data_IF_433572858672
#
_entry.id   IF_433572858672
#
_cell.length_a   1.000
_cell.length_b   1.000
_cell.length_c   1.000
_cell.angle_alpha   90.00
_cell.angle_beta   90.00
_cell.angle_gamma   90.00
#
_symmetry.space_group_name_H-M   'P 1'
#
loop_
_entity.id
_entity.type
_entity.pdbx_description
1 polymer ?
#
# COMPACT_ATOMS: atom_id res chain seq x y z
N UNK A 1 -14.60 19.91 -15.90
CA UNK A 1 -14.43 18.56 -16.63
C UNK A 1 -13.20 18.14 -16.67
N UNK A 2 -12.40 17.19 -16.61
CA UNK A 2 -10.66 16.83 -17.34
C UNK A 2 -11.30 16.47 -18.45
N UNK A 3 -9.98 16.37 -19.35
CA UNK A 3 -9.69 16.08 -20.26
C UNK A 3 -9.16 14.56 -20.61
N UNK A 4 -8.12 14.53 -19.53
CA UNK A 4 -7.27 13.24 -19.27
C UNK A 4 -6.67 13.04 -17.82
N UNK A 5 -6.56 12.13 -17.58
CA UNK A 5 -5.83 11.61 -15.80
C UNK A 5 -4.55 11.40 -16.25
N UNK A 6 -4.19 11.68 -15.02
CA UNK A 6 -2.84 11.32 -14.99
C UNK A 6 -2.42 9.58 -15.21
N UNK A 7 -2.79 8.97 -14.04
CA UNK A 7 -3.20 7.51 -13.81
C UNK A 7 -4.52 7.38 -13.72
N UNK A 8 -4.77 6.16 -14.28
CA UNK A 8 -6.03 5.50 -13.93
C UNK A 8 -5.88 3.74 -13.89
N UNK A 9 -6.31 3.58 -12.30
CA UNK A 9 -6.31 2.12 -11.96
C UNK A 9 -7.23 1.09 -11.91
N UNK A 10 -7.20 -0.41 -12.71
CA UNK A 10 -8.01 -1.49 -12.10
C UNK A 10 -7.98 -1.40 -10.54
N UNK A 11 -8.79 -1.30 -9.72
CA UNK A 11 -9.42 -1.19 -8.07
C UNK A 11 -8.44 -2.72 -7.94
N UNK A 12 -8.84 -3.88 -8.37
CA UNK A 12 -8.97 -5.35 -7.35
C UNK A 12 -8.51 -6.24 -8.97
N UNK A 13 -8.60 -7.18 -8.57
CA UNK A 13 -8.39 -8.47 -9.51
C UNK A 13 -9.57 -9.39 -9.45
N UNK A 14 -10.86 -9.20 -9.04
CA UNK A 14 -11.38 -9.51 -8.46
C UNK A 14 -12.68 -10.06 -9.87
N UNK A 15 -12.35 -9.27 -10.82
CA UNK A 15 -12.82 -9.72 -12.14
C UNK A 15 -12.62 -10.83 -12.68
N UNK A 16 -11.87 -11.77 -12.20
CA UNK A 16 -11.51 -12.79 -12.65
C UNK A 16 -11.05 -12.99 -14.25
N UNK A 17 -11.68 -13.86 -14.81
CA UNK A 17 -11.85 -13.94 -16.31
C UNK A 17 -12.07 -12.45 -17.30
N UNK A 18 -12.61 -11.32 -16.56
CA UNK A 18 -12.41 -10.12 -17.12
C UNK A 18 -11.38 -9.41 -16.97
N UNK A 19 -10.03 -9.66 -16.31
CA UNK A 19 -9.18 -9.27 -15.95
C UNK A 19 -8.38 -8.60 -17.41
N UNK A 20 -8.25 -9.76 -17.97
CA UNK A 20 -7.23 -9.49 -19.27
C UNK A 20 -8.56 -8.63 -20.23
N UNK A 21 -9.66 -8.48 -20.43
CA UNK A 21 -10.66 -7.46 -21.25
C UNK A 21 -10.67 -6.23 -20.41
N UNK A 22 -10.36 -5.87 -18.95
CA UNK A 22 -10.22 -4.39 -18.63
C UNK A 22 -9.39 -4.13 -18.98
N UNK A 23 -7.84 -4.97 -18.68
CA UNK A 23 -6.61 -4.08 -19.15
C UNK A 23 -6.70 -3.92 -20.63
N UNK A 24 -6.71 -4.59 -21.69
CA UNK A 24 -7.05 -4.04 -22.79
C UNK A 24 -8.01 -2.81 -23.17
N UNK A 25 -8.99 -2.65 -22.52
CA UNK A 25 -9.59 -1.25 -22.18
C UNK A 25 -8.99 -0.29 -21.28
N UNK A 26 -8.16 -0.35 -20.76
CA UNK A 26 -7.73 0.83 -20.22
C UNK A 26 -5.98 0.87 -21.21
N UNK A 27 -5.75 -0.11 -21.79
CA UNK A 27 -5.10 0.69 -23.10
C UNK A 27 -5.23 1.12 -24.31
N UNK A 28 -6.71 1.00 -24.10
CA UNK A 28 -7.54 1.66 -25.25
C UNK A 28 -7.88 3.14 -25.13
N UNK A 29 -8.16 3.10 -23.59
CA UNK A 29 -7.95 4.45 -22.89
C UNK A 29 -6.68 5.50 -22.94
N UNK A 30 -5.83 4.90 -22.79
CA UNK A 30 -4.29 5.24 -22.73
C UNK A 30 -4.05 5.77 -24.32
N UNK A 31 -4.64 4.90 -25.55
CA UNK A 31 -3.81 5.43 -26.48
C UNK A 31 -4.81 6.39 -27.21
N UNK A 32 -6.07 6.63 -26.87
CA UNK A 32 -7.14 7.77 -27.11
C UNK A 32 -6.78 9.17 -25.81
N UNK A 33 -5.72 8.77 -24.96
CA UNK A 33 -4.94 10.21 -24.41
C UNK A 33 -6.07 11.02 -23.33
N UNK A 34 -6.72 9.54 -22.96
CA UNK A 34 -7.95 9.97 -21.68
C UNK A 34 -6.95 9.38 -20.22
N UNK A 35 -6.11 8.30 -20.39
CA UNK A 35 -5.30 8.44 -19.28
C UNK A 35 -3.93 8.68 -19.98
N UNK A 36 -2.98 9.13 -19.28
CA UNK A 36 -1.39 9.53 -19.36
C UNK A 36 -0.77 8.27 -19.01
N UNK A 37 -0.84 7.57 -17.62
CA UNK A 37 -0.53 6.58 -17.08
C UNK A 37 -1.68 5.21 -17.11
N UNK A 38 -1.80 4.39 -17.13
CA UNK A 38 -2.32 2.93 -16.39
C UNK A 38 -1.96 1.75 -15.63
N UNK A 39 -2.18 1.47 -14.65
CA UNK A 39 -2.42 0.71 -13.52
C UNK A 39 -3.04 -0.15 -12.88
N UNK A 40 -2.56 -0.93 -11.91
CA UNK A 40 -3.38 -1.67 -11.30
C UNK A 40 -3.39 -1.58 -9.66
N UNK A 41 -4.66 -2.31 -8.78
CA UNK A 41 -4.25 -2.11 -7.43
C UNK A 41 -4.37 -3.66 -7.01
N UNK A 42 -4.17 -3.99 -5.77
CA UNK A 42 -4.16 -5.41 -5.55
C UNK A 42 -3.76 -6.06 -6.51
N UNK A 43 -3.36 -6.69 -7.25
CA UNK A 43 -2.73 -7.35 -8.11
C UNK A 43 -1.36 -8.18 -7.40
N UNK A 44 -1.96 -9.27 -7.53
CA UNK A 44 -0.79 -10.20 -7.20
C UNK A 44 0.39 -10.88 -8.38
N UNK A 45 1.63 -11.58 -8.22
CA UNK A 45 2.61 -11.76 -8.76
C UNK A 45 1.59 -12.64 -10.00
N UNK A 46 0.58 -13.48 -9.54
CA UNK A 46 -0.01 -14.42 -10.75
C UNK A 46 -0.81 -13.73 -11.85
N UNK A 47 -1.26 -12.59 -11.49
CA UNK A 47 -1.92 -11.96 -12.01
C UNK A 47 -1.04 -10.69 -12.81
N UNK A 48 -0.44 -10.58 -12.63
CA UNK A 48 0.60 -9.62 -13.65
C UNK A 48 1.01 -10.60 -14.99
N UNK A 49 1.30 -12.06 -14.54
CA UNK A 49 1.98 -12.77 -15.24
C UNK A 49 1.18 -13.14 -16.11
N UNK A 50 -0.19 -13.41 -15.54
CA UNK A 50 -1.34 -13.26 -16.86
C UNK A 50 -1.18 -12.30 -18.11
N UNK A 51 -0.85 -10.72 -17.72
CA UNK A 51 -0.98 -10.24 -18.90
C UNK A 51 0.46 -10.24 -19.72
N UNK A 52 1.43 -11.01 -19.06
CA UNK A 52 2.77 -11.73 -19.59
C UNK A 52 2.84 -12.87 -20.85
N UNK A 53 1.70 -13.49 -20.22
CA UNK A 53 1.20 -14.29 -20.80
C UNK A 53 0.31 -14.23 -21.72
N UNK A 54 -0.39 -12.98 -21.88
CA UNK A 54 -0.92 -13.10 -23.02
C UNK A 54 -0.22 -11.39 -23.97
N UNK A 55 1.14 -11.44 -23.64
CA UNK A 55 1.45 -10.50 -24.71
C UNK A 55 1.16 -9.24 -24.37
N UNK A 56 0.80 -8.78 -22.99
CA UNK A 56 0.49 -7.34 -23.20
C UNK A 56 1.49 -6.72 -21.83
N UNK A 57 1.60 -5.08 -22.48
CA UNK A 57 2.15 -4.64 -21.46
C UNK A 57 2.05 -4.72 -20.12
N UNK A 58 3.25 -4.71 -19.16
CA UNK A 58 3.08 -4.54 -17.87
C UNK A 58 2.12 -3.05 -17.33
N UNK A 59 1.90 -3.04 -16.32
CA UNK A 59 1.37 -1.32 -15.28
C UNK A 59 2.29 -0.78 -15.25
N UNK A 60 2.01 0.60 -15.39
CA UNK A 60 3.22 1.50 -15.02
C UNK A 60 3.11 1.58 -13.17
N UNK A 61 2.02 1.06 -12.57
CA UNK A 61 1.72 0.95 -10.75
C UNK A 61 0.75 0.00 -10.85
N UNK A 62 1.44 -0.84 -9.42
CA UNK A 62 0.37 -1.52 -8.47
C UNK A 62 0.49 -0.68 -7.06
N UNK A 63 -0.79 -0.46 -6.84
CA UNK A 63 -1.29 0.29 -5.60
C UNK A 63 -2.00 -0.80 -4.47
N UNK A 64 -0.49 -1.33 -3.61
CA UNK A 64 -1.04 -2.56 -2.59
C UNK A 64 -0.98 -2.34 -0.98
N UNK A 65 -1.02 -2.57 -0.45
CA UNK A 65 -1.44 -2.73 0.77
C UNK A 65 -0.09 -2.49 1.97
N UNK A 66 0.65 -1.70 1.80
CA UNK A 66 2.18 -1.66 2.22
C UNK A 66 2.47 -0.98 3.86
N UNK A 67 2.84 -1.67 4.82
CA UNK A 67 3.04 -0.99 5.81
C UNK A 67 4.19 -1.72 6.93
N UNK A 68 4.85 -1.55 7.86
CA UNK A 68 5.83 -2.32 8.44
C UNK A 68 5.35 -3.56 8.79
N UNK A 69 4.11 -4.43 9.02
CA UNK A 69 3.42 -5.29 9.12
C UNK A 69 2.71 -5.54 7.93
N UNK A 70 2.83 -5.29 7.31
CA UNK A 70 2.13 -6.01 5.78
C UNK A 70 3.39 -5.67 4.82
N UNK A 71 4.49 -6.35 4.16
CA UNK A 71 5.68 -5.75 3.01
C UNK A 71 5.55 -6.21 2.18
N UNK A 72 5.12 -7.84 2.00
CA UNK A 72 4.85 -8.13 0.53
C UNK A 72 6.49 -8.42 -0.17
N UNK A 73 7.53 -8.71 0.44
CA UNK A 73 8.89 -8.66 0.20
C UNK A 73 9.24 -9.79 -1.50
N UNK A 74 8.31 -10.55 -2.03
CA UNK A 74 8.36 -11.27 -3.00
C UNK A 74 7.80 -10.21 -4.08
N UNK A 75 6.23 -9.89 -4.14
CA UNK A 75 5.51 -9.03 -4.76
C UNK A 75 6.69 -7.88 -4.96
N UNK A 76 7.21 -6.63 -3.78
CA UNK A 76 7.73 -5.95 -4.10
C UNK A 76 9.05 -5.78 -4.94
N UNK A 77 9.33 -7.45 -4.73
CA UNK A 77 10.75 -7.07 -5.52
C UNK A 77 10.59 -7.34 -6.83
N UNK A 78 9.46 -8.16 -7.24
CA UNK A 78 8.97 -8.82 -8.84
C UNK A 78 8.46 -7.17 -9.43
N UNK A 79 7.86 -6.75 -8.70
CA UNK A 79 7.33 -4.98 -8.84
C UNK A 79 8.47 -3.87 -9.39
N UNK A 80 9.16 -3.89 -8.70
CA UNK A 80 10.69 -3.44 -9.41
C UNK A 80 11.58 -3.31 -10.25
N UNK A 81 11.82 -5.05 -10.17
CA UNK A 81 12.64 -5.63 -11.14
C UNK A 81 11.73 -5.76 -12.68
N UNK A 82 10.07 -5.17 -12.67
CA UNK A 82 9.73 -4.96 -13.70
C UNK A 82 9.28 -3.44 -13.97
N UNK A 83 9.72 -2.82 -13.14
CA UNK A 83 9.50 -1.09 -13.54
C UNK A 83 8.50 -0.90 -13.12
N UNK A 84 7.73 -1.64 -12.44
CA UNK A 84 6.62 -0.79 -11.92
C UNK A 84 6.15 -0.47 -10.85
N UNK A 85 5.78 0.64 -10.74
CA UNK A 85 5.87 1.73 -9.43
C UNK A 85 4.92 1.08 -8.17
N UNK A 86 5.63 1.49 -7.01
CA UNK A 86 4.45 1.72 -6.13
C UNK A 86 4.13 1.89 -5.47
N UNK A 87 2.42 2.24 -4.95
CA UNK A 87 1.99 2.42 -4.20
C UNK A 87 1.07 2.34 -3.31
N UNK A 88 1.33 2.68 -2.07
CA UNK A 88 1.69 2.34 -0.30
C UNK A 88 -0.06 2.57 0.15
N UNK A 89 -0.76 1.90 0.00
CA UNK A 89 -2.24 2.36 0.96
C UNK A 89 -2.25 1.81 2.37
N UNK A 90 -2.99 2.41 2.89
CA UNK A 90 -2.92 1.60 4.72
C UNK A 90 -2.00 2.32 5.52
N UNK A 91 -0.78 3.16 5.18
CA UNK A 91 0.22 2.77 5.29
C UNK A 91 0.23 3.24 6.93
N UNK A 92 -0.75 3.40 7.46
CA UNK A 92 -1.14 4.06 9.23
C UNK A 92 -2.20 2.73 9.81
N UNK A 93 -2.13 1.66 9.27
CA UNK A 93 -2.91 0.71 9.33
C UNK A 93 -2.13 0.21 10.70
N UNK A 94 -1.43 0.09 11.54
CA UNK A 94 -0.58 -0.18 12.43
C UNK A 94 -0.48 1.06 13.34
N UNK A 95 -1.50 2.06 13.69
CA UNK A 95 -2.13 3.06 14.55
C UNK A 95 -3.43 2.93 13.98
N UNK A 96 -3.79 2.20 13.79
CA UNK A 96 -5.37 2.38 13.42
C UNK A 96 -6.54 1.66 14.25
N UNK A 97 -7.55 2.57 14.73
CA UNK A 97 -8.24 1.61 15.71
C UNK A 97 -10.04 1.65 14.59
N UNK A 98 -9.87 2.02 13.31
CA UNK A 98 -11.18 2.22 12.48
C UNK A 98 -12.00 0.77 12.69
N UNK A 99 -11.21 -0.05 12.70
CA UNK A 99 -12.57 -1.10 12.51
C UNK A 99 -12.97 -1.31 13.81
N UNK A 100 -12.34 -0.82 14.80
CA UNK A 100 -12.87 -1.24 15.65
C UNK A 100 -14.36 -0.09 16.45
N UNK A 101 -15.19 -1.34 15.79
CA UNK A 101 -17.10 -0.57 15.90
C UNK A 101 -17.25 -1.54 17.01
N UNK A 102 -18.33 -1.16 17.92
CA UNK A 102 -19.03 -1.24 19.20
C UNK A 102 -19.59 -2.91 18.38
N UNK A 103 -19.35 -4.25 19.04
CA UNK A 103 -19.57 -5.13 18.56
C UNK A 103 -19.32 -5.85 17.33
N UNK A 104 -18.36 -5.40 16.66
CA UNK A 104 -17.82 -6.13 15.61
C UNK A 104 -16.26 -6.11 15.27
N UNK A 105 -15.79 -7.09 16.30
CA UNK A 105 -14.46 -7.28 16.91
C UNK A 105 -14.27 -8.75 15.62
N UNK A 106 -13.13 -8.39 14.67
CA UNK A 106 -12.42 -9.81 14.26
C UNK A 106 -11.08 -9.54 15.21
N UNK A 107 -10.82 -10.76 14.93
CA UNK A 107 -9.47 -10.62 15.53
C UNK A 107 -8.25 -9.80 15.37
N UNK A 108 -8.09 -10.08 14.45
CA UNK A 108 -6.84 -9.08 13.78
C UNK A 108 -7.52 -7.55 14.30
N UNK A 109 -8.76 -6.94 14.49
CA UNK A 109 -8.99 -5.38 14.87
C UNK A 109 -8.59 -5.79 16.66
N UNK A 110 -8.67 -7.39 17.03
CA UNK A 110 -8.19 -6.92 18.74
C UNK A 110 -6.81 -6.95 19.08
N UNK A 111 -6.30 -7.69 18.00
CA UNK A 111 -4.68 -7.64 17.95
C UNK A 111 -4.09 -6.25 18.24
N UNK A 112 -4.32 -5.22 16.70
CA UNK A 112 -4.08 -4.23 16.47
C UNK A 112 -4.28 -3.49 17.91
N UNK A 113 -5.22 -3.47 18.02
CA UNK A 113 -5.78 -2.63 19.35
C UNK A 113 -4.72 -2.82 20.80
N UNK A 114 -4.52 -3.88 21.00
CA UNK A 114 -3.54 -4.29 21.83
C UNK A 114 -1.71 -3.81 21.81
N UNK A 115 -1.82 -4.05 20.32
CA UNK A 115 -0.47 -3.13 19.74
C UNK A 115 -0.37 -1.27 19.72
N UNK A 116 -1.83 -1.01 19.37
CA UNK A 116 -1.69 0.63 19.59
C UNK A 116 -1.67 0.91 21.02
N UNK A 117 -1.82 0.20 22.43
CA UNK A 117 -2.21 0.13 23.77
C UNK A 117 -0.42 0.07 24.13
N UNK A 118 0.34 -0.82 23.74
CA UNK A 118 1.50 -0.76 23.93
C UNK A 118 2.35 0.22 24.26
N UNK A 119 2.83 0.40 24.84
CA UNK A 119 3.69 1.45 25.72
C UNK A 119 5.25 1.10 25.10
N UNK A 120 5.75 0.14 24.79
CA UNK A 120 6.52 -0.35 24.61
C UNK A 120 6.89 -0.81 22.73
N UNK A 121 5.56 -0.36 22.04
CA UNK A 121 5.37 -0.11 20.12
C UNK A 121 6.98 0.40 19.77
N UNK A 122 7.69 -0.57 18.86
CA UNK A 122 8.76 -0.07 17.99
C UNK A 122 8.29 1.42 17.08
N UNK A 123 7.38 1.56 16.99
CA UNK A 123 6.75 2.74 16.40
C UNK A 123 6.72 3.91 17.49
N UNK A 124 6.13 3.99 18.22
CA UNK A 124 6.53 4.97 19.76
C UNK A 124 7.75 5.16 20.23
N UNK A 125 8.89 4.06 20.00
CA UNK A 125 10.50 4.08 20.92
C UNK A 125 10.49 4.81 19.57
N UNK A 126 10.34 4.38 18.20
CA UNK A 126 11.13 5.37 17.07
C UNK A 126 10.63 6.57 17.38
N UNK A 127 9.36 6.85 17.30
CA UNK A 127 8.69 8.65 17.11
C UNK A 127 9.45 9.60 18.43
N UNK A 128 9.62 8.67 19.54
CA UNK A 128 10.47 9.63 20.64
C UNK A 128 11.78 9.74 20.56
N UNK A 129 12.35 8.67 19.77
CA UNK A 129 14.09 8.80 19.03
C UNK A 129 14.23 9.56 17.94
N UNK A 130 13.53 9.87 17.29
CA UNK A 130 13.74 11.35 15.81
C UNK A 130 12.96 12.20 16.62
N UNK A 131 12.16 12.52 17.37
CA UNK A 131 11.42 13.74 17.92
C UNK A 131 10.17 13.94 17.10
N UNK A 132 9.27 12.73 16.44
CA UNK A 132 8.55 12.88 15.26
C UNK A 132 7.07 11.94 15.91
N UNK A 133 5.77 12.04 15.25
CA UNK A 133 5.10 11.26 15.10
C UNK A 133 4.73 9.92 14.83
N UNK A 134 4.73 8.82 15.76
CA UNK A 134 4.25 7.69 15.05
C UNK A 134 3.86 7.04 13.55
N UNK A 135 2.83 8.07 12.92
CA UNK A 135 2.31 8.25 11.90
C UNK A 135 3.09 8.77 10.65
N UNK A 136 4.45 9.88 11.02
CA UNK A 136 5.92 10.41 10.64
C UNK A 136 6.40 9.35 10.12
N UNK A 137 7.21 8.16 11.06
CA UNK A 137 7.73 7.29 11.28
C UNK A 137 7.38 6.30 9.69
N UNK A 138 6.28 5.71 10.33
CA UNK A 138 5.48 4.48 9.23
C UNK A 138 4.95 5.25 7.66
N UNK A 139 5.15 6.45 7.43
CA UNK A 139 4.93 7.00 6.09
C UNK A 139 6.32 7.45 5.51
N UNK A 140 7.37 7.83 6.34
CA UNK A 140 8.67 7.73 6.11
C UNK A 140 9.52 6.62 5.99
N UNK A 141 9.31 5.39 6.56
CA UNK A 141 9.40 3.89 6.16
C UNK A 141 9.28 3.88 4.87
N UNK A 142 8.06 3.94 4.74
CA UNK A 142 7.64 3.56 2.79
C UNK A 142 8.23 4.31 1.81
N UNK A 143 8.18 5.88 1.93
CA UNK A 143 8.97 6.92 1.19
C UNK A 143 10.70 6.48 0.98
N UNK A 144 11.13 5.80 2.42
CA UNK A 144 12.53 5.49 2.20
C UNK A 144 12.90 4.36 1.71
N UNK A 145 11.59 3.82 1.21
CA UNK A 145 11.75 2.54 0.44
C UNK A 145 11.71 2.56 -1.07
N UNK A 146 11.09 4.12 -1.32
CA UNK A 146 10.94 4.46 -2.65
C UNK A 146 9.83 3.89 -2.85
N UNK A 147 8.44 4.40 -2.28
CA UNK A 147 7.14 4.32 -2.27
C UNK A 147 6.27 5.45 -2.81
N UNK A 148 5.32 5.68 -3.58
CA UNK A 148 4.66 6.86 -3.33
C UNK A 148 3.72 6.23 -2.17
N UNK A 149 2.65 7.34 -1.12
CA UNK A 149 1.98 6.98 0.01
C UNK A 149 0.96 7.56 -0.01
N UNK A 150 -0.01 7.52 -0.02
CA UNK A 150 -1.73 7.83 0.28
C UNK A 150 -2.46 8.31 2.14
N UNK A 151 -1.49 9.15 2.50
CA UNK A 151 -2.58 9.12 4.08
C UNK A 151 -3.28 10.33 3.74
N UNK A 152 -4.68 9.59 4.11
CA UNK A 152 -6.17 10.68 4.53
C UNK A 152 -5.58 10.89 5.69
N UNK A 153 -6.30 12.28 5.70
CA UNK A 153 -6.63 13.32 6.92
C UNK A 153 -7.68 14.38 6.48
N UNK A 154 -8.69 14.72 7.72
CA UNK A 154 -9.75 15.46 7.29
C UNK A 154 -8.78 17.11 8.68
N UNK A 155 -7.86 16.31 9.30
CA UNK A 155 -7.41 17.47 10.32
C UNK A 155 -5.95 18.21 9.56
N UNK A 156 -5.93 19.19 9.20
CA UNK A 156 -4.98 20.22 9.37
C UNK A 156 -3.52 19.54 9.38
N UNK A 157 -3.84 19.86 10.54
CA UNK A 157 -2.30 19.66 11.69
C UNK A 157 -1.98 18.43 11.03
N UNK A 158 -2.63 17.27 11.22
CA UNK A 158 -2.18 15.64 10.87
C UNK A 158 -1.87 15.98 9.39
N UNK A 159 -2.44 16.73 8.03
CA UNK A 159 -1.60 16.34 6.98
C UNK A 159 -0.73 17.45 6.50
N UNK A 160 -0.37 18.33 7.78
CA UNK A 160 1.06 19.05 7.67
C UNK A 160 1.83 18.15 8.40
N UNK A 161 1.44 17.62 9.54
CA UNK A 161 2.35 16.38 9.87
C UNK A 161 2.72 15.16 9.07
N UNK A 162 1.93 15.18 7.59
CA UNK A 162 1.90 13.60 6.93
C UNK A 162 2.89 14.56 5.84
N UNK A 163 3.11 15.68 5.95
CA UNK A 163 4.08 16.26 4.59
C UNK A 163 5.70 16.28 5.02
N UNK A 164 5.67 16.70 6.46
CA UNK A 164 6.39 16.64 7.18
C UNK A 164 7.53 15.54 7.10
N UNK A 165 8.01 15.10 6.60
CA UNK A 165 9.41 13.59 6.42
C UNK A 165 10.21 14.01 6.30
N UNK A 166 11.30 15.15 6.00
CA UNK A 166 12.38 15.32 5.64
C UNK A 166 13.42 14.15 6.60
N UNK A 167 12.98 14.17 7.82
CA UNK A 167 13.90 13.02 9.03
C UNK A 167 14.64 11.53 8.26
N UNK A 168 15.55 10.86 8.53
CA UNK A 168 15.68 9.89 7.70
C UNK A 168 16.01 8.99 8.72
N UNK A 169 15.11 8.04 8.88
CA UNK A 169 15.34 6.60 9.53
C UNK A 169 16.51 6.03 9.45
N UNK A 170 17.33 5.53 10.22
CA UNK A 170 18.74 5.00 10.21
C UNK A 170 18.25 3.30 9.88
N UNK A 171 19.57 2.89 9.42
CA UNK A 171 19.51 1.67 9.08
C UNK A 171 19.38 0.82 9.50
N UNK A 172 19.62 0.63 10.91
CA UNK A 172 19.27 -0.63 12.14
C UNK A 172 17.60 -0.44 12.30
N UNK A 173 17.36 1.01 12.22
CA UNK A 173 15.98 0.98 12.68
C UNK A 173 14.86 0.89 11.28
N UNK A 174 15.61 0.89 10.13
CA UNK A 174 14.89 0.49 9.16
C UNK A 174 14.74 -1.21 9.14
N UNK A 175 16.10 -1.92 9.46
CA UNK A 175 15.87 -3.25 9.83
C UNK A 175 15.38 -3.67 10.86
N UNK A 176 14.86 -3.19 11.90
CA UNK A 176 14.05 -3.26 12.87
C UNK A 176 12.54 -3.38 12.27
N UNK A 177 12.20 -2.26 11.37
CA UNK A 177 10.70 -2.00 11.08
C UNK A 177 10.71 -3.46 9.78
N UNK A 178 11.79 -3.85 8.98
CA UNK A 178 11.44 -4.64 8.33
C UNK A 178 11.16 -6.07 8.93
N UNK A 179 11.44 -6.67 10.56
CA UNK A 179 11.73 -7.62 10.88
C UNK A 179 10.12 -7.66 11.30
N UNK A 180 9.01 -6.35 11.62
CA UNK A 180 8.02 -6.47 11.66
C UNK A 180 7.14 -6.98 11.20
N UNK A 181 7.20 -7.70 9.84
CA UNK A 181 6.72 -8.11 8.78
C UNK A 181 5.84 -9.60 9.14
N UNK A 182 4.52 -9.26 9.04
CA UNK A 182 3.42 -10.48 9.29
C UNK A 182 3.02 -11.55 8.59
N UNK A 183 3.45 -10.94 6.87
CA UNK A 183 2.96 -11.64 5.82
C UNK A 183 1.50 -11.94 5.52
N UNK A 184 0.82 -10.84 6.08
CA UNK A 184 -1.06 -10.94 5.85
C UNK A 184 -1.08 -9.33 5.46
N UNK A 185 -2.21 -9.99 4.50
CA UNK A 185 -3.17 -8.13 4.23
C UNK A 185 -3.88 -7.85 5.70
N UNK A 186 -4.08 -6.73 5.75
CA UNK A 186 -4.68 -6.85 7.19
C UNK A 186 -6.38 -6.28 6.68
N UNK A 187 -5.71 -5.36 5.70
CA UNK A 187 -7.21 -4.18 5.44
C UNK A 187 -8.23 -5.09 4.61
N UNK A 188 -7.94 -6.15 3.96
CA UNK A 188 -9.11 -7.08 3.71
C UNK A 188 -9.82 -7.90 4.57
N UNK A 189 -11.27 -7.73 4.82
CA UNK A 189 -11.75 -8.61 5.43
C UNK A 189 -12.28 -10.36 5.01
N UNK A 190 -12.81 -9.93 3.31
CA UNK A 190 -12.84 -11.56 2.57
C UNK A 190 -11.82 -12.22 2.16
N UNK A 191 -10.40 -12.17 2.59
CA UNK A 191 -9.37 -12.55 2.19
C UNK A 191 -8.46 -11.53 1.39
N UNK A 192 -6.85 -12.19 1.27
CA UNK A 192 -6.23 -11.57 0.44
C UNK A 192 -6.75 -11.12 -0.89
N UNK A 193 -6.91 -10.08 -1.56
CA UNK A 193 -6.58 -9.95 -3.29
C UNK A 193 -5.56 -10.16 -4.03
N UNK A 194 -4.30 -10.70 -3.47
CA UNK A 194 -3.44 -10.65 -4.03
C UNK A 194 -3.90 -12.13 -4.55
N UNK A 195 -4.09 -13.27 -3.84
CA UNK A 195 -4.40 -14.18 -4.11
C UNK A 195 -5.25 -15.16 -4.97
N UNK A 196 -6.62 -13.85 -5.22
CA UNK A 196 -7.34 -14.19 -5.80
C UNK A 196 -7.16 -15.30 -6.86
N UNK A 197 -7.89 -15.98 -7.28
CA UNK A 197 -7.14 -16.94 -8.79
C UNK A 197 -8.11 -16.15 -9.69
#
# INVERSE_FOLDING_TARGET
DLDYVDLYLIHSPHAKSGRIEQWKALLELQEQGKAINIGVSNWGINHLEELVDEGLPLPSANQIELHPWSQKPELVTYLKDNNIDIIAYSSLVPLSNWRHKDGENSLKTEEMYKDGEDSQSPFKILASKYQVSEAQILLRWALQLGYAILPKSIQIERMENNFDLEFIIDKDDMKLLQELDRGESITWEYGDPLTVP
#
